data_IF_867039992506
#
_entry.id   IF_867039992506
#
_cell.length_a   1.000
_cell.length_b   1.000
_cell.length_c   1.000
_cell.angle_alpha   90.00
_cell.angle_beta   90.00
_cell.angle_gamma   90.00
#
_symmetry.space_group_name_H-M   'P 1'
#
loop_
_entity.id
_entity.type
_entity.pdbx_description
1 polymer ?
#
# COMPACT_ATOMS: atom_id res chain seq x y z
N UNK A 1 64.00 -62.40 14.32
CA UNK A 1 64.80 -63.11 12.74
C UNK A 1 64.64 -62.26 11.37
N UNK A 2 64.63 -61.61 11.53
CA UNK A 2 65.49 -61.36 9.92
C UNK A 2 64.21 -61.49 8.45
N UNK A 3 63.78 -60.20 7.96
CA UNK A 3 63.94 -60.24 6.77
C UNK A 3 63.58 -61.06 5.34
N UNK A 4 62.89 -60.73 4.33
CA UNK A 4 63.26 -59.99 3.66
C UNK A 4 62.17 -60.32 2.46
N UNK A 5 61.86 -59.28 1.73
CA UNK A 5 61.51 -59.37 -0.04
C UNK A 5 60.32 -59.40 -0.93
N UNK A 6 59.88 -58.61 -1.92
CA UNK A 6 60.26 -57.30 -2.42
C UNK A 6 59.16 -57.10 -3.29
N UNK A 7 58.95 -55.62 -3.79
CA UNK A 7 58.86 -55.67 -4.72
C UNK A 7 56.96 -56.11 -5.44
N UNK A 8 56.55 -55.56 -6.05
CA UNK A 8 55.71 -54.03 -6.40
C UNK A 8 54.63 -54.02 -7.54
N UNK A 9 53.97 -52.77 -7.72
CA UNK A 9 53.18 -52.53 -8.42
C UNK A 9 51.74 -53.43 -8.77
N UNK A 10 50.95 -51.71 -8.76
CA UNK A 10 49.61 -51.39 -9.48
C UNK A 10 48.41 -52.04 -9.56
N UNK A 11 47.48 -51.75 -8.16
CA UNK A 11 46.71 -50.76 -8.31
C UNK A 11 45.66 -50.43 -9.28
N UNK A 12 44.54 -50.75 -8.81
CA UNK A 12 43.18 -50.24 -9.22
C UNK A 12 41.96 -50.01 -8.43
N UNK A 13 42.34 -49.00 -7.86
CA UNK A 13 41.05 -47.84 -7.65
C UNK A 13 39.78 -48.35 -7.36
N UNK A 14 39.41 -48.04 -5.99
CA UNK A 14 38.15 -48.01 -5.48
C UNK A 14 37.19 -46.65 -5.94
N UNK A 15 36.21 -47.07 -6.58
CA UNK A 15 34.71 -46.36 -6.85
C UNK A 15 34.43 -45.54 -5.60
N UNK A 16 34.10 -44.51 -5.48
CA UNK A 16 33.84 -43.27 -4.84
C UNK A 16 33.49 -41.95 -5.81
N UNK A 17 32.38 -41.47 -5.18
CA UNK A 17 32.37 -39.96 -5.38
C UNK A 17 32.54 -39.29 -6.67
N UNK A 18 31.64 -38.72 -7.79
CA UNK A 18 31.79 -37.71 -9.07
C UNK A 18 30.48 -37.27 -9.65
N UNK A 19 30.20 -36.59 -8.53
CA UNK A 19 28.79 -35.54 -8.99
C UNK A 19 28.63 -34.43 -8.15
N UNK A 20 30.06 -33.64 -7.85
CA UNK A 20 30.12 -32.16 -7.54
C UNK A 20 31.27 -31.22 -7.96
N UNK A 21 31.68 -31.45 -9.02
CA UNK A 21 32.21 -30.21 -9.68
C UNK A 21 31.69 -29.89 -11.37
N UNK A 22 30.60 -30.12 -11.69
CA UNK A 22 30.45 -29.57 -12.49
C UNK A 22 29.36 -27.67 -12.65
N UNK A 23 29.27 -27.59 -11.45
CA UNK A 23 27.89 -26.36 -10.99
C UNK A 23 28.86 -25.49 -10.71
N UNK A 24 30.24 -25.86 -10.90
CA UNK A 24 31.11 -24.31 -10.30
C UNK A 24 32.14 -23.76 -11.76
N UNK A 25 31.81 -24.11 -12.53
CA UNK A 25 32.95 -24.28 -13.79
C UNK A 25 31.86 -23.10 -14.70
N UNK A 26 30.82 -23.41 -14.89
CA UNK A 26 29.82 -22.19 -15.46
C UNK A 26 29.60 -21.33 -14.58
N UNK A 27 29.76 -21.06 -13.44
CA UNK A 27 29.28 -19.69 -12.53
C UNK A 27 30.91 -18.93 -12.98
N UNK A 28 32.06 -19.30 -13.55
CA UNK A 28 32.71 -18.30 -13.39
C UNK A 28 33.22 -17.64 -14.85
N UNK A 29 32.57 -18.58 -15.70
CA UNK A 29 33.02 -17.77 -17.31
C UNK A 29 31.98 -17.32 -17.94
N UNK A 30 30.33 -17.03 -17.01
CA UNK A 30 29.62 -16.01 -17.41
C UNK A 30 29.87 -14.39 -16.77
N UNK A 31 30.75 -14.75 -15.41
CA UNK A 31 31.38 -13.97 -14.44
C UNK A 31 32.62 -12.85 -15.64
N UNK A 32 33.47 -13.72 -16.15
CA UNK A 32 33.91 -12.86 -16.80
C UNK A 32 34.18 -12.37 -18.28
N UNK A 33 33.12 -12.31 -19.46
CA UNK A 33 32.95 -11.78 -20.64
C UNK A 33 32.32 -9.94 -20.52
N UNK A 34 31.72 -9.82 -19.12
CA UNK A 34 31.39 -8.51 -19.01
C UNK A 34 32.28 -7.62 -18.82
N UNK A 35 33.52 -7.67 -18.86
CA UNK A 35 34.19 -6.63 -19.00
C UNK A 35 35.24 -6.59 -20.02
N UNK A 36 35.03 -6.05 -21.40
CA UNK A 36 35.83 -6.14 -22.21
C UNK A 36 35.21 -5.45 -23.65
N UNK A 37 34.92 -4.53 -24.14
CA UNK A 37 35.18 -3.41 -25.47
C UNK A 37 34.89 -2.12 -25.64
N UNK A 38 35.66 -1.36 -25.92
CA UNK A 38 35.24 -0.15 -26.02
C UNK A 38 36.18 0.38 -26.88
N UNK A 39 35.07 1.33 -28.10
CA UNK A 39 35.51 2.13 -28.89
C UNK A 39 35.40 1.61 -31.03
N UNK A 40 34.73 2.20 -31.43
CA UNK A 40 34.64 2.43 -33.26
C UNK A 40 33.69 1.40 -34.15
N UNK A 41 32.89 1.24 -34.58
CA UNK A 41 32.03 2.13 -35.69
C UNK A 41 30.60 2.12 -35.84
N UNK A 42 30.24 2.84 -35.86
CA UNK A 42 29.26 3.47 -36.94
C UNK A 42 27.78 2.39 -37.63
N UNK A 43 26.87 2.96 -36.88
CA UNK A 43 25.90 2.66 -38.19
C UNK A 43 24.89 1.87 -38.27
N UNK A 44 23.38 1.60 -37.70
CA UNK A 44 22.31 0.94 -38.07
C UNK A 44 22.17 -0.52 -37.41
N UNK A 45 20.56 -0.18 -36.84
CA UNK A 45 20.01 -1.30 -36.18
C UNK A 45 19.78 -1.48 -34.62
N UNK A 46 18.94 0.00 -34.03
CA UNK A 46 18.06 -1.00 -32.90
C UNK A 46 18.69 -2.12 -32.17
N UNK A 47 18.19 -0.90 -30.96
CA UNK A 47 17.78 -1.58 -29.36
C UNK A 47 18.15 -1.65 -28.23
N UNK A 48 17.43 -1.02 -27.59
CA UNK A 48 17.20 -1.15 -26.03
C UNK A 48 17.27 -0.44 -25.03
N UNK A 49 15.72 -0.35 -24.68
CA UNK A 49 15.87 0.44 -23.02
C UNK A 49 15.88 2.17 -22.52
N UNK A 50 15.33 2.61 -23.16
CA UNK A 50 14.75 3.56 -22.05
C UNK A 50 13.03 3.36 -22.16
N UNK A 51 12.54 3.10 -21.32
CA UNK A 51 11.36 3.36 -20.91
C UNK A 51 11.24 4.46 -20.36
N UNK A 52 11.21 5.42 -21.30
CA UNK A 52 10.40 7.04 -20.50
C UNK A 52 9.01 5.66 -20.84
N UNK A 53 8.11 6.37 -19.79
CA UNK A 53 7.22 6.43 -19.30
C UNK A 53 6.48 7.80 -19.64
N UNK A 54 6.37 8.24 -20.94
CA UNK A 54 5.79 9.38 -21.22
C UNK A 54 4.41 8.88 -20.95
N UNK A 55 3.73 9.25 -19.79
CA UNK A 55 2.70 9.51 -19.51
C UNK A 55 1.78 9.88 -19.93
N UNK A 56 0.77 9.64 -21.05
CA UNK A 56 0.23 10.45 -21.93
C UNK A 56 -0.46 11.03 -21.13
N UNK A 57 -0.66 12.49 -21.56
CA UNK A 57 -1.70 13.62 -20.97
C UNK A 57 -3.05 13.71 -20.74
N UNK A 58 -3.59 12.82 -21.13
CA UNK A 58 -5.30 12.77 -21.48
C UNK A 58 -5.84 11.15 -21.46
N UNK A 59 -6.13 10.71 -20.52
CA UNK A 59 -7.01 9.66 -19.57
C UNK A 59 -6.38 9.88 -18.22
N UNK A 60 -6.09 10.81 -17.75
CA UNK A 60 -5.40 10.98 -16.31
C UNK A 60 -6.52 10.69 -14.70
N UNK A 61 -7.04 9.23 -15.15
CA UNK A 61 -7.41 9.00 -13.91
C UNK A 61 -7.21 9.66 -12.85
N UNK A 62 -8.33 10.09 -11.24
CA UNK A 62 -8.11 9.83 -9.88
C UNK A 62 -6.45 10.08 -9.29
N UNK A 63 -5.73 10.99 -9.40
CA UNK A 63 -4.28 10.98 -8.50
C UNK A 63 -4.15 10.26 -7.16
N UNK A 64 -5.02 10.72 -6.67
CA UNK A 64 -5.12 9.98 -5.37
C UNK A 64 -5.32 8.74 -5.30
N UNK A 65 -6.40 8.09 -6.13
CA UNK A 65 -6.45 6.75 -6.47
C UNK A 65 -5.54 5.90 -7.22
N UNK A 66 -4.85 6.60 -7.60
CA UNK A 66 -3.79 5.88 -8.55
C UNK A 66 -2.95 5.47 -7.72
N UNK A 67 -2.43 6.80 -6.64
CA UNK A 67 -1.42 6.95 -5.61
C UNK A 67 -1.99 5.18 -4.86
N UNK A 68 -2.94 5.63 -4.64
CA UNK A 68 -3.58 4.21 -3.47
C UNK A 68 -3.31 3.05 -3.89
N UNK A 69 -3.56 3.02 -5.42
CA UNK A 69 -3.60 1.60 -5.91
C UNK A 69 -2.11 1.42 -6.59
N UNK A 70 -1.29 1.95 -6.67
CA UNK A 70 -0.23 1.67 -6.43
C UNK A 70 0.59 1.40 -5.04
N UNK A 71 0.44 1.74 -4.07
CA UNK A 71 0.98 0.86 -2.85
C UNK A 71 0.27 -0.27 -2.30
N UNK A 72 -0.94 -0.46 -3.16
CA UNK A 72 -1.73 -1.55 -2.77
C UNK A 72 -0.83 -2.65 -3.59
N UNK A 73 -0.57 -2.16 -4.99
CA UNK A 73 -0.07 -3.20 -5.73
C UNK A 73 1.65 -3.18 -5.24
N UNK A 74 2.02 -2.12 -5.49
CA UNK A 74 3.54 -2.85 -5.01
C UNK A 74 3.62 -3.46 -3.56
N UNK A 75 3.14 -3.27 -2.36
CA UNK A 75 2.92 -4.16 -1.08
C UNK A 75 2.25 -5.58 -1.71
N UNK A 76 1.26 -5.75 -1.91
CA UNK A 76 0.76 -7.38 -2.41
C UNK A 76 1.92 -7.70 -3.58
N UNK A 77 2.19 -7.26 -4.48
CA UNK A 77 3.58 -8.22 -5.41
C UNK A 77 4.77 -8.12 -4.64
N UNK A 78 4.74 -7.24 -4.30
CA UNK A 78 6.68 -7.20 -4.34
C UNK A 78 6.67 -6.89 -2.42
N UNK A 79 6.15 -7.14 -1.76
CA UNK A 79 6.40 -6.39 -0.87
C UNK A 79 6.47 -5.13 -0.16
N UNK A 80 7.06 -4.80 -0.74
CA UNK A 80 7.70 -3.39 -0.49
C UNK A 80 6.78 -2.18 -0.33
N UNK A 81 6.96 -1.22 0.26
CA UNK A 81 6.45 0.35 0.48
C UNK A 81 7.11 0.92 -0.81
N UNK A 82 5.87 1.26 -1.36
CA UNK A 82 5.73 2.68 -2.00
C UNK A 82 6.52 4.12 -1.90
N UNK A 83 7.77 4.69 -2.84
CA UNK A 83 8.16 5.78 -1.97
C UNK A 83 7.10 6.53 -2.81
N UNK A 84 7.35 7.65 -2.04
CA UNK A 84 6.10 8.95 -2.69
C UNK A 84 7.08 9.35 -4.22
N UNK A 85 5.66 9.16 -5.02
CA UNK A 85 6.58 9.53 -6.34
C UNK A 85 6.69 10.90 -6.21
N UNK A 86 7.55 11.41 -7.60
CA UNK A 86 7.61 12.80 -7.81
C UNK A 86 6.34 13.30 -8.55
N UNK A 87 5.72 12.60 -9.13
CA UNK A 87 4.52 13.55 -9.87
C UNK A 87 3.10 13.52 -9.27
N UNK A 88 3.18 13.47 -7.87
CA UNK A 88 1.78 13.85 -7.35
C UNK A 88 1.40 14.99 -7.27
N UNK A 89 0.64 15.42 -7.38
CA UNK A 89 -0.19 16.87 -7.08
C UNK A 89 0.78 17.38 -5.60
N UNK A 90 1.41 18.78 -5.99
CA UNK A 90 2.00 19.54 -5.08
C UNK A 90 1.12 19.36 -3.26
N UNK A 91 0.21 19.46 -3.65
CA UNK A 91 -1.01 19.47 -2.77
C UNK A 91 -0.39 18.35 -1.19
N UNK A 92 -0.52 17.17 -1.93
CA UNK A 92 -0.24 15.95 -1.38
C UNK A 92 1.00 15.46 -0.48
N UNK A 93 2.20 16.91 -1.29
CA UNK A 93 2.91 16.93 -0.58
C UNK A 93 3.37 18.14 0.69
N UNK A 94 2.17 19.01 0.71
CA UNK A 94 2.82 19.78 1.62
C UNK A 94 1.71 20.51 2.40
N UNK A 95 0.56 19.46 1.89
CA UNK A 95 -1.02 19.12 2.66
C UNK A 95 -0.40 18.23 3.94
N UNK A 96 -1.31 18.20 5.12
CA UNK A 96 -1.39 17.16 5.88
C UNK A 96 -2.78 16.62 6.45
N UNK A 97 -3.18 15.86 6.38
CA UNK A 97 -4.60 15.49 6.54
C UNK A 97 -4.75 13.94 7.01
N UNK A 98 -5.92 14.05 7.91
CA UNK A 98 -6.48 11.77 7.73
C UNK A 98 -6.47 11.89 6.44
N UNK A 99 -6.71 10.99 6.42
CA UNK A 99 -7.25 9.69 5.39
C UNK A 99 -7.52 9.06 5.26
N UNK A 100 -8.77 7.72 4.36
CA UNK A 100 -9.36 6.54 4.63
C UNK A 100 -9.39 6.43 3.18
N UNK A 101 -8.67 4.92 3.03
CA UNK A 101 -8.67 3.99 2.04
C UNK A 101 -9.47 3.26 1.88
N UNK A 102 -10.34 2.77 1.07
CA UNK A 102 -11.53 1.71 0.94
C UNK A 102 -11.21 1.01 -0.60
N UNK A 103 -10.79 0.11 0.03
CA UNK A 103 -11.21 -1.40 -1.05
C UNK A 103 -12.36 -2.44 -1.28
N UNK A 104 -12.73 -1.82 -2.72
CA UNK A 104 -14.11 -3.00 -2.81
C UNK A 104 -13.95 -4.13 -3.74
N UNK A 105 -14.49 -4.91 -3.65
CA UNK A 105 -14.01 -6.00 -4.77
C UNK A 105 -15.80 -6.61 -5.65
N UNK A 106 -15.72 -6.26 -6.47
CA UNK A 106 -17.33 -6.13 -7.19
C UNK A 106 -18.21 -5.78 -6.26
N UNK A 107 -18.61 -4.46 -5.88
CA UNK A 107 -19.15 -3.27 -5.26
C UNK A 107 -19.30 -3.77 -4.11
N UNK A 108 -18.71 -4.92 -2.99
CA UNK A 108 -18.50 -4.97 -2.49
C UNK A 108 -17.27 -4.54 -1.05
N UNK A 109 -17.12 -4.49 -0.04
CA UNK A 109 -16.03 -3.87 0.84
C UNK A 109 -15.17 -5.05 1.25
N UNK A 110 -13.74 -5.17 0.85
CA UNK A 110 -12.76 -5.68 1.12
C UNK A 110 -11.67 -4.72 2.09
N UNK A 111 -11.89 -4.15 2.20
CA UNK A 111 -10.42 -3.40 3.21
C UNK A 111 -11.02 -2.09 3.39
N UNK A 112 -10.97 -1.64 4.48
CA UNK A 112 -10.85 -0.11 4.85
C UNK A 112 -10.47 0.64 6.01
N UNK A 113 -9.20 0.74 5.81
CA UNK A 113 -8.55 1.73 6.94
C UNK A 113 -7.74 3.44 6.55
N UNK A 114 -8.28 3.85 7.90
CA UNK A 114 -7.69 5.57 7.78
C UNK A 114 -7.43 6.10 8.90
N UNK A 115 -7.15 7.21 9.06
CA UNK A 115 -6.73 8.13 10.14
C UNK A 115 -7.14 9.20 10.06
N UNK A 116 -8.02 9.67 11.55
CA UNK A 116 -8.79 10.82 11.73
C UNK A 116 -7.62 12.15 11.89
N UNK A 117 -6.52 12.20 12.30
CA UNK A 117 -5.99 13.21 12.15
C UNK A 117 -4.41 12.70 11.70
N UNK A 118 -3.29 13.85 11.07
CA UNK A 118 -2.39 13.52 10.04
C UNK A 118 -1.52 12.75 10.98
N UNK A 119 -0.99 11.40 10.47
CA UNK A 119 0.13 10.54 11.63
C UNK A 119 1.36 10.43 10.67
N UNK A 120 1.22 11.18 9.11
CA UNK A 120 2.66 11.09 8.35
C UNK A 120 2.76 12.42 8.37
N UNK A 121 4.40 12.51 7.44
CA UNK A 121 4.83 14.33 7.14
C UNK A 121 4.04 14.70 6.21
N UNK A 122 3.17 14.56 5.02
CA UNK A 122 2.50 14.37 3.96
C UNK A 122 0.86 13.53 3.65
N UNK A 123 0.06 13.90 2.87
CA UNK A 123 -0.92 13.31 2.48
C UNK A 123 -0.73 12.49 1.55
N UNK A 124 0.35 12.17 0.83
CA UNK A 124 1.00 11.47 -0.44
C UNK A 124 1.79 9.86 0.78
N UNK A 125 2.13 10.61 1.54
CA UNK A 125 2.64 9.16 2.75
C UNK A 125 1.57 8.62 3.44
N UNK A 126 0.38 9.55 4.18
CA UNK A 126 -0.88 9.24 4.53
C UNK A 126 -1.76 7.96 3.71
N UNK A 127 -1.93 8.04 2.55
CA UNK A 127 -2.80 7.61 1.50
C UNK A 127 -1.64 6.29 1.29
N UNK A 128 -0.36 6.28 1.40
CA UNK A 128 0.07 4.80 0.70
C UNK A 128 0.23 4.17 2.48
N UNK A 129 0.51 4.87 3.49
CA UNK A 129 0.47 4.10 4.39
C UNK A 129 -0.94 3.17 4.81
N UNK A 130 -2.00 4.41 4.57
CA UNK A 130 -3.77 3.13 4.87
C UNK A 130 -4.11 2.23 3.34
N UNK A 131 -3.16 2.89 2.39
CA UNK A 131 -3.50 2.02 0.90
C UNK A 131 -3.07 0.54 1.67
N UNK A 132 -2.28 0.54 2.18
CA UNK A 132 -1.00 -0.78 2.72
C UNK A 132 -1.92 -1.48 3.95
N UNK A 133 -2.23 -0.98 5.07
CA UNK A 133 -2.81 -1.43 6.29
C UNK A 133 -3.99 -1.80 5.58
N UNK A 134 -4.98 -0.95 4.12
CA UNK A 134 -6.20 -1.74 4.43
C UNK A 134 -6.18 -2.65 3.49
N UNK A 135 -5.11 -3.18 2.54
CA UNK A 135 -5.11 -4.52 2.07
C UNK A 135 -4.68 -5.31 2.83
N UNK A 136 -3.65 -5.01 3.95
CA UNK A 136 -2.77 -5.85 4.61
C UNK A 136 -3.36 -6.37 6.22
N UNK A 137 -4.42 -5.14 6.71
CA UNK A 137 -3.98 -4.97 8.08
C UNK A 137 -5.22 -4.88 8.82
N UNK A 138 -6.61 -4.86 7.68
CA UNK A 138 -7.83 -4.97 8.20
C UNK A 138 -8.13 -6.12 8.84
N UNK A 139 -8.40 -6.18 10.21
CA UNK A 139 -9.04 -7.38 10.97
C UNK A 139 -9.95 -8.22 10.65
N UNK A 140 -11.13 -7.36 9.91
CA UNK A 140 -12.66 -7.97 9.27
C UNK A 140 -12.39 -8.92 8.36
N UNK A 141 -11.06 -8.74 7.06
CA UNK A 141 -10.71 -10.07 6.11
C UNK A 141 -9.23 -10.28 5.97
N UNK A 142 -8.93 -11.28 5.74
CA UNK A 142 -7.76 -11.57 5.34
C UNK A 142 -7.25 -10.77 4.59
N UNK A 143 -5.51 -10.60 4.53
CA UNK A 143 -5.13 -9.90 3.44
C UNK A 143 -5.30 -10.20 1.77
N UNK A 144 -5.03 -9.22 1.20
CA UNK A 144 -5.24 -9.05 -0.48
C UNK A 144 -4.09 -9.72 -1.01
N UNK A 145 -4.31 -10.78 -2.28
CA UNK A 145 -3.70 -11.61 -2.41
C UNK A 145 -3.98 -11.09 -3.99
N UNK A 146 -2.46 -11.33 -4.93
CA UNK A 146 -2.31 -10.64 -5.79
C UNK A 146 -3.26 -10.95 -6.92
N UNK A 147 -4.08 -12.04 -7.36
CA UNK A 147 -4.84 -12.08 -8.15
C UNK A 147 -6.19 -10.95 -8.18
N UNK A 148 -6.46 -10.77 -6.94
CA UNK A 148 -7.45 -10.42 -6.54
C UNK A 148 -7.38 -8.29 -6.68
N UNK A 149 -6.06 -7.96 -6.92
CA UNK A 149 -5.48 -6.91 -7.95
C UNK A 149 -6.54 -5.69 -8.67
N UNK A 150 -6.82 -7.11 -9.60
CA UNK A 150 -7.57 -6.74 -10.70
C UNK A 150 -8.87 -6.09 -10.87
N UNK A 151 -9.99 -6.92 -10.01
CA UNK A 151 -10.99 -6.67 -9.63
C UNK A 151 -10.92 -5.46 -8.42
N UNK A 152 -10.38 -4.92 -7.89
CA UNK A 152 -9.81 -3.81 -6.90
C UNK A 152 -10.63 -3.05 -7.56
N UNK A 153 -11.67 -2.18 -6.53
CA UNK A 153 -12.02 -0.72 -6.92
C UNK A 153 -11.83 0.12 -5.73
N UNK A 154 -11.15 1.13 -6.05
CA UNK A 154 -10.79 1.68 -4.54
C UNK A 154 -11.13 3.15 -4.49
N UNK A 155 -11.63 3.58 -3.34
CA UNK A 155 -11.84 4.79 -3.19
C UNK A 155 -10.51 5.54 -2.09
N UNK A 156 -10.52 7.08 -2.03
CA UNK A 156 -9.51 7.49 -1.27
C UNK A 156 -10.91 8.83 -0.67
N UNK A 157 -10.78 8.94 1.34
CA UNK A 157 -11.46 9.76 1.32
C UNK A 157 -10.25 10.58 2.21
N UNK A 158 -10.10 11.75 2.24
CA UNK A 158 -9.67 12.89 2.57
C UNK A 158 -10.08 14.03 3.96
N UNK A 159 -9.90 13.54 4.85
CA UNK A 159 -10.75 14.18 6.11
C UNK A 159 -10.29 15.85 6.06
N UNK A 160 -10.95 17.04 6.16
CA UNK A 160 -11.22 18.31 6.78
C UNK A 160 -10.56 18.31 7.72
N UNK A 161 -10.43 19.75 8.33
CA UNK A 161 -9.50 20.15 9.65
C UNK A 161 -11.05 19.79 10.77
N UNK A 162 -11.22 19.26 11.82
CA UNK A 162 -12.47 18.89 12.54
C UNK A 162 -12.60 20.67 13.37
N UNK A 163 -13.79 20.50 12.78
CA UNK A 163 -14.50 21.43 13.66
C UNK A 163 -15.29 21.70 14.89
N UNK A 164 -15.23 22.11 16.40
CA UNK A 164 -16.06 21.41 17.34
C UNK A 164 -17.63 22.29 17.44
N UNK A 165 -18.39 21.43 17.71
CA UNK A 165 -19.97 21.70 17.47
C UNK A 165 -20.52 22.02 18.98
N UNK A 166 -21.57 22.57 18.79
CA UNK A 166 -22.36 22.91 20.63
C UNK A 166 -23.86 22.08 19.93
N UNK A 167 -25.08 22.15 18.92
CA UNK A 167 -25.86 21.71 18.55
C UNK A 167 -25.98 20.62 17.84
N UNK A 168 -26.67 19.82 17.30
CA UNK A 168 -26.92 19.20 15.85
C UNK A 168 -27.45 19.59 14.79
N UNK A 169 -28.18 20.83 15.12
CA UNK A 169 -28.15 21.52 14.06
C UNK A 169 -27.38 22.13 13.44
N UNK A 170 -25.98 21.88 13.51
CA UNK A 170 -24.67 22.01 12.95
C UNK A 170 -23.99 20.91 12.22
N UNK A 171 -24.91 20.01 11.95
CA UNK A 171 -24.43 18.60 12.04
C UNK A 171 -25.51 18.47 10.66
N UNK A 172 -25.05 18.64 9.49
CA UNK A 172 -25.78 18.38 8.57
C UNK A 172 -25.17 16.65 7.93
N UNK A 173 -25.95 15.94 8.24
CA UNK A 173 -25.14 13.96 7.97
C UNK A 173 -25.15 14.31 6.50
N UNK A 174 -25.51 14.25 5.30
CA UNK A 174 -25.15 14.72 4.04
C UNK A 174 -23.77 15.02 3.51
N UNK A 175 -23.61 16.28 4.02
CA UNK A 175 -22.42 17.25 3.89
C UNK A 175 -21.09 16.70 5.11
N UNK A 176 -21.39 16.62 6.18
CA UNK A 176 -20.31 16.49 7.20
C UNK A 176 -20.24 15.04 8.12
N UNK A 177 -18.97 14.59 8.13
CA UNK A 177 -18.72 13.93 9.23
C UNK A 177 -18.76 13.98 10.60
N UNK A 178 -18.75 13.95 11.54
CA UNK A 178 -18.98 13.18 13.03
C UNK A 178 -18.04 12.50 13.72
N UNK A 179 -16.86 13.37 14.85
CA UNK A 179 -16.20 13.02 15.50
C UNK A 179 -17.03 12.95 17.05
N UNK A 180 -17.24 11.69 18.21
CA UNK A 180 -17.41 11.82 19.48
C UNK A 180 -16.97 11.49 20.01
N UNK A 181 -15.62 12.24 20.68
CA UNK A 181 -14.81 11.89 21.92
C UNK A 181 -15.67 12.08 23.20
N UNK A 182 -14.79 10.81 24.27
CA UNK A 182 -14.99 11.14 25.37
C UNK A 182 -13.71 10.17 26.04
N UNK A 183 -12.85 11.61 26.63
CA UNK A 183 -12.01 11.13 27.54
C UNK A 183 -10.92 10.45 26.11
N UNK A 184 -10.25 9.33 26.31
CA UNK A 184 -9.38 8.17 25.01
C UNK A 184 -10.29 7.39 24.02
N UNK A 185 -11.38 7.94 24.35
CA UNK A 185 -12.70 6.53 23.41
C UNK A 185 -13.01 7.76 22.07
N UNK A 186 -12.92 7.43 21.05
CA UNK A 186 -13.43 8.34 19.98
C UNK A 186 -14.40 7.23 18.75
N UNK A 187 -14.82 7.68 18.56
CA UNK A 187 -15.82 7.56 17.10
C UNK A 187 -15.83 8.38 16.07
N UNK A 188 -15.48 7.84 14.31
CA UNK A 188 -16.28 8.72 14.00
C UNK A 188 -17.09 8.10 12.61
N UNK A 189 -17.44 8.83 11.84
CA UNK A 189 -18.62 8.23 11.26
C UNK A 189 -18.60 9.70 9.82
N UNK A 190 -18.69 9.21 9.07
CA UNK A 190 -18.41 9.58 7.51
C UNK A 190 -19.62 10.42 7.08
N UNK A 191 -19.49 11.40 6.07
CA UNK A 191 -20.91 11.71 5.59
C UNK A 191 -21.32 10.44 4.62
N UNK A 192 -22.57 11.30 4.22
CA UNK A 192 -23.86 10.55 3.14
C UNK A 192 -23.54 9.12 3.31
N UNK A 193 -23.96 8.09 4.73
CA UNK A 193 -24.06 7.10 4.64
C UNK A 193 -25.50 6.54 4.43
N UNK A 194 -25.98 5.42 3.74
CA UNK A 194 -27.05 4.98 3.24
C UNK A 194 -28.00 4.64 4.43
N UNK A 195 -28.83 4.73 5.08
CA UNK A 195 -29.87 4.49 6.15
C UNK A 195 -29.24 5.41 7.51
N UNK A 196 -28.53 6.52 6.87
CA UNK A 196 -28.10 7.36 8.36
C UNK A 196 -29.31 8.82 8.35
N UNK A 197 -29.96 9.20 8.35
CA UNK A 197 -30.81 10.32 7.66
C UNK A 197 -30.96 11.70 8.72
N UNK A 198 -30.72 11.72 9.93
CA UNK A 198 -29.98 12.32 11.06
C UNK A 198 -28.88 12.64 11.50
N UNK A 199 -28.85 13.93 11.82
CA UNK A 199 -27.51 14.41 12.77
C UNK A 199 -27.16 13.46 14.25
N UNK A 200 -28.83 13.19 14.18
CA UNK A 200 -28.66 12.33 16.01
C UNK A 200 -28.50 10.90 15.64
N UNK A 201 -29.01 10.16 14.75
CA UNK A 201 -28.34 8.54 14.23
C UNK A 201 -26.65 8.94 13.53
N UNK A 202 -26.55 9.11 12.98
CA UNK A 202 -25.19 10.13 12.81
C UNK A 202 -24.38 9.86 14.17
N UNK A 203 -24.60 10.74 14.96
CA UNK A 203 -23.67 10.92 16.17
C UNK A 203 -23.86 9.45 17.05
N UNK A 204 -25.03 8.93 17.17
CA UNK A 204 -25.33 7.66 18.02
C UNK A 204 -25.03 6.21 17.45
N UNK A 205 -24.45 6.24 16.30
CA UNK A 205 -23.42 5.51 15.27
C UNK A 205 -22.49 5.67 16.06
N UNK A 206 -21.63 6.51 16.14
CA UNK A 206 -20.56 7.15 16.20
C UNK A 206 -19.95 6.79 17.55
N UNK A 207 -20.80 7.02 18.59
CA UNK A 207 -20.53 6.75 19.89
C UNK A 207 -20.96 5.62 20.50
N UNK A 208 -21.74 4.41 19.57
CA UNK A 208 -21.85 3.37 20.15
C UNK A 208 -20.51 2.64 19.25
N UNK A 209 -20.19 3.08 18.67
CA UNK A 209 -18.80 2.69 17.32
C UNK A 209 -17.33 2.91 18.64
N UNK A 210 -17.70 3.98 19.47
CA UNK A 210 -16.47 4.56 20.26
C UNK A 210 -16.69 3.83 21.77
N UNK A 211 -17.87 2.44 21.90
CA UNK A 211 -18.09 2.31 23.33
C UNK A 211 -18.17 3.25 24.54
N UNK A 212 -19.16 4.61 24.01
CA UNK A 212 -19.37 5.46 24.69
C UNK A 212 -20.74 5.41 24.93
N UNK A 213 -21.30 5.58 26.45
CA UNK A 213 -22.72 5.81 26.46
C UNK A 213 -23.19 6.53 26.56
N UNK A 214 -24.75 6.43 26.35
CA UNK A 214 -25.38 8.19 26.27
C UNK A 214 -25.47 8.92 27.15
N UNK A 215 -25.32 8.18 28.71
CA UNK A 215 -25.12 9.57 29.87
C UNK A 215 -24.25 10.28 30.14
N UNK A 216 -22.65 9.38 28.98
CA UNK A 216 -21.46 9.94 29.10
C UNK A 216 -21.38 11.69 28.37
N UNK A 217 -20.72 12.44 29.27
CA UNK A 217 -20.37 13.29 28.84
C UNK A 217 -19.50 13.37 27.23
N UNK A 218 -19.87 13.71 26.44
CA UNK A 218 -18.67 13.93 25.34
C UNK A 218 -18.91 14.97 24.32
N UNK A 219 -17.77 14.92 23.55
CA UNK A 219 -17.66 16.36 22.74
C UNK A 219 -18.21 16.30 21.21
N UNK A 220 -17.94 16.95 20.55
CA UNK A 220 -18.25 16.86 18.84
C UNK A 220 -17.99 17.22 18.30
N UNK A 221 -17.09 17.05 17.22
CA UNK A 221 -16.58 17.93 15.67
C UNK A 221 -17.14 17.11 14.91
N UNK A 222 -17.66 18.10 14.20
CA UNK A 222 -17.58 17.78 12.83
C UNK A 222 -16.80 18.05 11.32
N UNK A 223 -16.30 17.29 10.24
CA UNK A 223 -15.54 17.32 8.95
C UNK A 223 -16.35 17.48 7.97
N UNK A 224 -15.63 17.87 7.11
CA UNK A 224 -16.01 17.63 5.47
C UNK A 224 -14.72 16.42 5.14
N UNK A 225 -15.12 16.08 3.65
CA UNK A 225 -14.60 14.47 3.51
C UNK A 225 -14.86 14.92 2.15
N UNK A 226 -13.74 14.73 1.67
CA UNK A 226 -13.51 15.20 -0.37
C UNK A 226 -13.62 13.90 -0.81
N UNK A 227 -13.74 12.92 -1.40
CA UNK A 227 -13.98 11.69 -1.70
C UNK A 227 -13.36 11.60 -3.38
N UNK A 228 -12.68 10.76 -3.82
CA UNK A 228 -11.85 10.76 -4.24
C UNK A 228 -12.38 8.99 -4.81
N UNK A 229 -12.83 8.25 -6.09
CA UNK A 229 -12.97 7.08 -6.85
C UNK A 229 -12.89 6.92 -7.81
N UNK A 230 -12.53 5.60 -8.16
CA UNK A 230 -12.25 4.91 -9.82
C UNK A 230 -13.65 5.15 -10.41
N UNK A 231 -13.38 5.82 -11.70
CA UNK A 231 -14.40 6.42 -12.42
C UNK A 231 -15.24 4.92 -13.01
#
# INVERSE_FOLDING_TARGET
MMMSGDEELLDKGDTLIWTDLLSLVVYVVVYALSRKCRQDTTILMNSDMQGELTMDRQSKGNPYVALARSAVEARVRDGRILPVPEDVPEEMLNRRAGAFVTLYRNGRLRGCIGTIHPTRASLAEEIISNAIASSTQDPRFPAVSPPELMDLEISVDILGDPEPITSLDELDPVRYGVIVSCGYRRGLLLPNLEGVDTAKEQVDIARRKAGIDRHENYTLERFEVIRHKDD
#
